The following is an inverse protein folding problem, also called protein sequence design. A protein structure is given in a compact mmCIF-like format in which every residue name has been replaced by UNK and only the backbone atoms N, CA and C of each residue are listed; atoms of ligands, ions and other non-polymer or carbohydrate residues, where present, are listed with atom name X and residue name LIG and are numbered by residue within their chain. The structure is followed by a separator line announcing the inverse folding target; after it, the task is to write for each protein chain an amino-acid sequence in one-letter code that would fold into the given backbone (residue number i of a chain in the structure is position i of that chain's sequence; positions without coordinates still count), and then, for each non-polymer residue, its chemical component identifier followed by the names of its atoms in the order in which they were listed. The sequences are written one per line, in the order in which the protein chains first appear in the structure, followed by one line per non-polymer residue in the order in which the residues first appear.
data_IF_930778217184
#
_entry.id   IF_930778217184
#
_cell.length_a   1.000
_cell.length_b   1.000
_cell.length_c   1.000
_cell.angle_alpha   90.00
_cell.angle_beta   90.00
_cell.angle_gamma   90.00
#
_symmetry.space_group_name_H-M   'P 1'
#
loop_
_entity.id
_entity.type
_entity.pdbx_description
1 polymer ?
#
# COMPACT_ATOMS: atom_id res chain seq x y z
N UNK A 1 -5.61 -5.38 -20.11
CA UNK A 1 -6.62 -6.84 -20.41
C UNK A 1 -7.73 -5.69 -19.51
N UNK A 2 -8.68 -4.39 -20.31
CA UNK A 2 -9.77 -3.96 -20.06
C UNK A 2 -10.84 -3.95 -20.83
N UNK A 3 -11.29 -5.49 -20.32
CA UNK A 3 -12.55 -6.03 -21.23
C UNK A 3 -13.86 -4.79 -20.20
N UNK A 4 -14.16 -3.61 -21.47
CA UNK A 4 -15.47 -3.21 -20.53
C UNK A 4 -16.95 -3.78 -20.55
N UNK A 5 -16.91 -4.79 -20.06
CA UNK A 5 -17.62 -5.24 -19.16
C UNK A 5 -17.55 -5.04 -17.78
N UNK A 6 -19.22 -4.57 -17.20
CA UNK A 6 -19.78 -4.01 -15.61
C UNK A 6 -18.89 -5.26 -14.82
N UNK A 7 -19.12 -6.78 -15.46
CA UNK A 7 -18.71 -7.75 -14.36
C UNK A 7 -17.34 -7.92 -14.33
N UNK A 8 -16.02 -7.32 -15.00
CA UNK A 8 -14.86 -7.27 -14.78
C UNK A 8 -14.47 -6.08 -14.13
N UNK A 9 -15.28 -5.18 -14.27
CA UNK A 9 -14.96 -3.69 -13.25
C UNK A 9 -15.39 -4.55 -11.80
N UNK A 10 -16.64 -4.64 -11.61
CA UNK A 10 -16.85 -5.55 -10.02
C UNK A 10 -16.15 -6.37 -10.11
N UNK A 11 -15.54 -7.40 -10.42
CA UNK A 11 -14.01 -8.53 -9.58
C UNK A 11 -13.00 -7.79 -9.47
N UNK A 12 -12.55 -6.55 -10.27
CA UNK A 12 -11.40 -6.05 -10.11
C UNK A 12 -11.53 -5.16 -9.00
N UNK A 13 -12.84 -4.38 -8.66
CA UNK A 13 -12.85 -3.78 -7.31
C UNK A 13 -13.45 -4.61 -5.97
N UNK A 14 -13.79 -5.35 -6.40
CA UNK A 14 -13.78 -6.45 -5.35
C UNK A 14 -12.45 -6.77 -4.58
N UNK A 15 -11.42 -7.01 -6.04
CA UNK A 15 -9.97 -7.65 -5.64
C UNK A 15 -8.91 -6.86 -5.09
N UNK A 16 -9.62 -5.73 -4.65
CA UNK A 16 -8.73 -4.18 -4.33
C UNK A 16 -9.24 -4.05 -2.67
N UNK A 17 -10.41 -4.51 -2.92
CA UNK A 17 -11.37 -4.09 -1.33
C UNK A 17 -10.47 -5.09 -0.57
N UNK A 18 -10.80 -7.01 -1.11
CA UNK A 18 -9.77 -7.82 -0.17
C UNK A 18 -8.39 -7.83 -0.10
N UNK A 19 -7.90 -7.19 -1.00
CA UNK A 19 -6.13 -7.28 -0.55
C UNK A 19 -6.26 -5.96 0.11
N UNK A 20 -6.99 -4.93 0.05
CA UNK A 20 -6.62 -3.85 1.36
C UNK A 20 -6.86 -4.87 2.71
N UNK A 21 -8.33 -4.89 2.39
CA UNK A 21 -8.85 -5.62 3.93
C UNK A 21 -8.01 -6.61 4.57
N UNK A 22 -7.08 -7.32 3.67
CA UNK A 22 -5.74 -8.20 4.12
C UNK A 22 -4.47 -7.39 4.76
N UNK A 23 -4.53 -6.34 3.98
CA UNK A 23 -2.95 -5.66 4.56
C UNK A 23 -3.39 -4.95 5.42
N UNK A 24 -4.48 -4.10 5.82
CA UNK A 24 -5.20 -3.74 6.94
C UNK A 24 -4.70 -4.66 8.06
N UNK A 25 -5.50 -5.39 7.81
CA UNK A 25 -5.41 -6.67 9.14
C UNK A 25 -4.23 -7.09 9.62
N UNK A 26 -2.63 -7.41 8.48
CA UNK A 26 -1.67 -7.98 8.65
C UNK A 26 -1.06 -6.42 9.96
N UNK A 27 -1.03 -5.30 8.77
CA UNK A 27 -0.71 -4.28 10.35
C UNK A 27 -1.06 -3.79 10.89
N UNK A 28 -2.56 -4.36 11.17
CA UNK A 28 -3.33 -4.47 12.52
C UNK A 28 -2.74 -4.85 13.96
N UNK A 29 -2.90 -6.38 13.38
CA UNK A 29 -2.38 -7.25 13.48
C UNK A 29 -0.79 -7.07 14.28
N UNK A 30 0.34 -6.49 13.19
CA UNK A 30 1.31 -6.59 14.06
C UNK A 30 1.90 -5.04 14.60
N UNK A 31 0.82 -4.62 14.97
CA UNK A 31 1.03 -3.27 16.15
C UNK A 31 0.99 -3.54 17.54
N UNK A 32 2.60 -3.53 17.92
CA UNK A 32 2.59 -4.59 19.30
C UNK A 32 2.46 -3.07 20.59
N UNK A 33 2.12 -3.20 21.69
CA UNK A 33 2.02 -2.01 22.32
C UNK A 33 3.41 -2.00 22.75
N UNK A 34 3.57 -0.46 23.90
CA UNK A 34 5.03 -0.03 24.25
C UNK A 34 5.19 -1.51 25.44
N UNK A 35 6.20 -2.06 24.99
CA UNK A 35 6.82 -3.17 25.61
C UNK A 35 8.42 -2.66 25.67
N UNK A 36 9.27 -1.87 26.85
CA UNK A 36 10.18 -1.47 26.98
C UNK A 36 10.94 -0.77 25.73
N UNK A 37 10.23 -0.37 24.99
CA UNK A 37 11.05 0.50 23.43
C UNK A 37 10.24 1.75 23.48
N UNK A 38 11.60 2.95 23.05
CA UNK A 38 11.05 3.97 22.64
C UNK A 38 9.90 4.43 21.80
N UNK A 39 9.45 3.52 20.94
CA UNK A 39 8.25 3.90 20.07
C UNK A 39 7.67 2.46 19.92
N UNK A 40 6.59 2.53 19.24
CA UNK A 40 5.73 1.65 19.17
C UNK A 40 5.97 0.95 17.40
N UNK A 41 5.99 -0.34 17.43
CA UNK A 41 6.75 -0.62 15.50
C UNK A 41 5.01 -1.57 15.25
N UNK A 42 5.35 -1.02 13.66
CA UNK A 42 4.42 -1.66 12.67
C UNK A 42 5.35 -1.72 11.39
N UNK A 43 4.64 -3.08 11.10
CA UNK A 43 4.70 -3.00 9.48
C UNK A 43 4.38 -1.80 8.36
N UNK A 44 5.44 -1.32 7.34
CA UNK A 44 4.77 -0.43 6.76
C UNK A 44 3.82 -0.81 5.53
N UNK A 45 3.07 0.30 5.57
CA UNK A 45 1.46 -0.19 4.93
C UNK A 45 2.09 -0.25 3.51
N UNK A 46 2.79 0.86 2.77
CA UNK A 46 3.28 0.73 1.62
C UNK A 46 3.90 -0.73 1.73
N UNK A 47 4.99 -1.15 2.09
CA UNK A 47 5.34 -2.39 1.87
C UNK A 47 4.83 -3.24 2.05
N UNK A 48 4.03 -3.71 2.82
CA UNK A 48 2.49 -4.39 3.18
C UNK A 48 2.01 -4.77 1.49
N UNK A 49 1.37 -3.56 0.86
CA UNK A 49 0.83 -3.86 -0.10
C UNK A 49 1.78 -4.28 -1.25
N UNK A 50 3.23 -3.92 -1.52
CA UNK A 50 3.81 -4.10 -2.49
C UNK A 50 4.26 -5.90 -1.90
N UNK A 51 4.71 -6.40 -1.07
CA UNK A 51 4.04 -8.03 -0.57
C UNK A 51 3.05 -8.55 -1.12
N UNK A 52 1.80 -8.45 -0.63
CA UNK A 52 0.38 -8.97 -0.70
C UNK A 52 0.09 -9.07 -2.18
N UNK A 53 0.67 -7.92 -3.08
CA UNK A 53 0.24 -7.36 -4.00
C UNK A 53 1.32 -9.17 -4.88
N UNK A 54 2.70 -8.99 -4.70
CA UNK A 54 3.36 -10.21 -4.85
C UNK A 54 2.76 -11.52 -4.68
N UNK A 55 2.90 -11.78 -3.43
CA UNK A 55 2.02 -13.13 -3.57
C UNK A 55 0.75 -13.27 -3.91
N UNK A 56 0.04 -12.73 -4.14
CA UNK A 56 -1.30 -12.76 -5.10
C UNK A 56 -0.87 -13.02 -6.72
N UNK A 57 0.40 -12.69 -7.20
CA UNK A 57 0.78 -12.62 -8.44
C UNK A 57 1.03 -14.13 -8.71
N UNK A 58 1.73 -14.72 -7.26
CA UNK A 58 2.04 -15.92 -7.68
C UNK A 58 1.09 -17.05 -7.64
N UNK A 59 1.35 -17.62 -8.58
CA UNK A 59 -0.09 -19.22 -8.71
C UNK A 59 0.70 -19.98 -7.54
N UNK A 60 1.06 -20.00 -6.53
CA UNK A 60 1.04 -20.83 -5.75
C UNK A 60 0.75 -20.81 -4.20
N UNK A 61 -0.35 -21.41 -3.73
CA UNK A 61 -1.01 -21.47 -2.68
C UNK A 61 -0.24 -21.90 -1.32
N UNK A 62 1.00 -22.68 -1.62
CA UNK A 62 1.70 -23.37 -0.76
C UNK A 62 1.98 -22.52 0.46
N UNK A 63 2.09 -23.83 1.40
CA UNK A 63 2.73 -22.69 2.87
C UNK A 63 4.22 -22.21 3.22
N UNK A 64 5.01 -22.83 1.86
CA UNK A 64 6.35 -21.97 1.71
C UNK A 64 5.78 -20.61 1.58
N UNK A 65 5.15 -20.52 0.17
CA UNK A 65 4.91 -19.28 -0.07
C UNK A 65 4.47 -18.41 1.07
N UNK A 66 3.40 -18.74 1.73
CA UNK A 66 2.94 -18.13 2.79
C UNK A 66 4.16 -17.89 3.68
N UNK A 67 4.59 -18.76 4.49
CA UNK A 67 5.54 -18.64 5.35
C UNK A 67 6.71 -17.29 4.69
N UNK A 68 7.24 -17.65 3.62
CA UNK A 68 7.98 -16.08 3.24
C UNK A 68 7.19 -14.67 2.96
N UNK A 69 5.78 -14.95 2.57
CA UNK A 69 5.63 -13.64 2.81
C UNK A 69 4.91 -13.27 4.01
N UNK A 70 4.97 -13.67 5.48
CA UNK A 70 5.20 -13.45 6.82
C UNK A 70 6.73 -12.96 7.20
N UNK A 71 7.89 -13.07 6.54
CA UNK A 71 8.72 -13.38 6.79
C UNK A 71 9.54 -12.10 6.23
N UNK A 72 8.92 -11.58 5.26
CA UNK A 72 9.32 -10.23 3.95
C UNK A 72 8.61 -9.37 5.09
N UNK A 73 6.98 -9.52 5.08
CA UNK A 73 6.50 -8.37 6.47
C UNK A 73 7.37 -8.31 7.45
N UNK A 74 7.90 -9.34 7.94
CA UNK A 74 8.78 -9.07 9.59
C UNK A 74 9.64 -8.05 9.28
N UNK A 75 10.41 -8.34 7.91
CA UNK A 75 11.48 -7.39 7.23
C UNK A 75 11.25 -5.82 7.61
N UNK A 76 10.15 -5.14 7.05
CA UNK A 76 9.68 -4.03 7.09
C UNK A 76 8.91 -3.64 8.53
N UNK A 77 9.04 -4.17 9.34
CA UNK A 77 8.72 -3.32 10.79
C UNK A 77 9.36 -2.01 10.77
N UNK A 78 8.42 -0.82 11.32
CA UNK A 78 9.23 0.21 11.71
C UNK A 78 8.62 1.14 12.61
N UNK A 79 9.55 1.55 12.98
CA UNK A 79 8.63 2.89 14.05
C UNK A 79 7.68 3.71 14.20
N UNK A 80 6.91 3.87 14.63
CA UNK A 80 6.12 4.65 14.80
C UNK A 80 6.97 6.22 15.24
N UNK A 81 6.95 7.09 14.26
CA UNK A 81 7.68 8.08 15.10
C UNK A 81 6.87 9.13 14.98
N UNK A 82 5.82 9.54 16.22
CA UNK A 82 5.03 10.48 16.54
C UNK A 82 5.56 12.25 16.10
N UNK A 83 4.63 13.08 15.73
CA UNK A 83 5.62 14.22 15.37
C UNK A 83 5.95 14.44 13.76
N UNK A 84 6.35 12.99 13.35
CA UNK A 84 6.91 13.10 12.02
C UNK A 84 6.03 13.18 10.99
N UNK A 85 5.60 14.94 11.17
CA UNK A 85 4.81 15.24 9.53
C UNK A 85 5.59 16.34 8.31
N UNK A 86 5.80 15.65 7.35
CA UNK A 86 6.48 16.31 6.21
C UNK A 86 5.21 17.25 6.02
N UNK A 87 5.48 18.89 6.61
CA UNK A 87 4.59 19.69 5.70
C UNK A 87 5.04 19.89 4.36
N UNK A 88 3.80 18.89 3.29
CA UNK A 88 3.81 19.37 1.92
C UNK A 88 4.36 21.42 1.54
N UNK A 89 5.45 20.92 1.39
CA UNK A 89 5.80 23.03 0.63
C UNK A 89 4.77 22.72 -0.76
N UNK A 90 3.20 23.40 -0.37
CA UNK A 90 2.43 23.82 -1.50
C UNK A 90 2.91 24.69 -2.09
N UNK A 91 3.64 24.63 -3.65
CA UNK A 91 3.90 26.21 -3.98
C UNK A 91 2.61 25.95 -4.60
N UNK A 92 1.82 27.30 -5.00
CA UNK A 92 0.71 27.50 -5.85
C UNK A 92 0.99 26.97 -7.16
N UNK A 93 0.01 26.45 -8.28
CA UNK A 93 0.21 26.09 -9.46
C UNK A 93 -0.05 27.65 -10.15
N UNK A 94 0.83 27.79 -10.92
CA UNK A 94 0.65 28.83 -11.88
C UNK A 94 -0.09 28.41 -12.92
N UNK A 95 -0.85 28.85 -13.50
CA UNK A 95 -1.55 28.45 -14.70
C UNK A 95 -0.71 28.85 -16.19
N UNK A 96 -0.04 27.97 -16.25
CA UNK A 96 0.52 27.54 -17.58
C UNK A 96 -0.17 27.75 -18.83
N UNK A 97 -0.64 29.10 -19.52
CA UNK A 97 -0.63 29.71 -21.00
C UNK A 97 -0.14 28.64 -21.92
N UNK A 98 -0.87 27.85 -23.04
CA UNK A 98 -0.47 27.78 -23.77
C UNK A 98 -0.67 27.98 -25.45
N UNK A 99 0.01 29.44 -25.53
CA UNK A 99 -0.53 30.49 -26.45
C UNK A 99 -0.54 30.07 -27.69
N UNK A 100 0.52 29.10 -27.80
CA UNK A 100 0.05 28.59 -29.33
C UNK A 100 -0.83 27.78 -29.62
N UNK A 101 -1.90 27.62 -29.16
CA UNK A 101 -2.70 26.80 -29.33
C UNK A 101 -4.07 28.08 -29.73
N UNK A 102 -3.66 29.53 -29.59
CA UNK A 102 -4.46 30.22 -29.84
C UNK A 102 -3.86 30.95 -31.70
N UNK A 103 -2.83 30.37 -31.63
CA UNK A 103 -2.53 30.84 -33.61
C UNK A 103 -3.31 30.18 -34.38
N UNK A 104 -4.25 30.47 -35.06
CA UNK A 104 -5.11 29.95 -36.25
C UNK A 104 -4.84 30.91 -37.43
#
# INVERSE_FOLDING_TARGET
FHSKKDQFVYMEIYAHFAMYDAVSLSVAASSKPYVKSKYQYQIDFKMACCIWRRYFMISDNSDISWAQLVLDMASYITPIRPGRKDKRNLKAKLVISFPYRLAA
#
